data_IF_962218166741
#
_entry.id   IF_962218166741
#
_cell.length_a   1.000
_cell.length_b   1.000
_cell.length_c   1.000
_cell.angle_alpha   90.00
_cell.angle_beta   90.00
_cell.angle_gamma   90.00
#
_symmetry.space_group_name_H-M   'P 1'
#
loop_
_entity.id
_entity.type
_entity.pdbx_description
1 polymer ?
#
# COMPACT_ATOMS: atom_id res chain seq x y z
N UNK A 1 19.68 32.46 52.70
CA UNK A 1 18.59 31.62 53.04
C UNK A 1 18.03 31.61 51.59
N UNK A 2 17.54 32.17 51.14
CA UNK A 2 16.23 32.28 49.89
C UNK A 2 16.67 31.76 48.39
N UNK A 3 18.27 31.95 48.29
CA UNK A 3 18.54 31.52 46.95
C UNK A 3 18.53 29.70 46.98
N UNK A 4 19.07 29.59 47.74
CA UNK A 4 19.48 27.69 47.61
C UNK A 4 17.92 27.43 47.46
N UNK A 5 17.04 27.59 48.25
CA UNK A 5 15.23 27.02 48.15
C UNK A 5 14.82 27.51 46.74
N UNK A 6 15.38 28.60 46.15
CA UNK A 6 14.71 28.66 44.07
C UNK A 6 15.62 27.82 43.70
N UNK A 7 16.37 27.59 43.73
CA UNK A 7 17.48 26.52 42.95
C UNK A 7 17.63 25.34 43.02
N UNK A 8 16.86 24.40 44.02
CA UNK A 8 16.40 23.26 44.39
C UNK A 8 14.76 23.48 43.75
N UNK A 9 13.68 24.40 43.69
CA UNK A 9 12.71 24.18 42.96
C UNK A 9 12.92 24.38 41.63
N UNK A 10 13.58 25.11 41.06
CA UNK A 10 14.17 25.17 39.87
C UNK A 10 14.76 24.01 39.20
N UNK A 11 15.52 23.22 39.98
CA UNK A 11 16.11 21.97 39.71
C UNK A 11 14.94 20.91 39.20
N UNK A 12 13.92 20.80 40.23
CA UNK A 12 12.62 19.81 40.39
C UNK A 12 11.36 19.87 39.38
N UNK A 13 11.70 21.23 39.05
CA UNK A 13 10.45 21.89 37.94
C UNK A 13 11.31 20.93 36.95
N UNK A 14 12.71 21.09 36.75
CA UNK A 14 13.71 20.73 34.89
C UNK A 14 13.84 19.54 35.09
N UNK A 15 13.68 18.44 36.17
CA UNK A 15 13.61 17.27 36.31
C UNK A 15 12.43 16.96 36.07
N UNK A 16 11.26 17.24 36.30
CA UNK A 16 9.83 17.11 36.03
C UNK A 16 9.08 16.91 34.75
N UNK A 17 9.68 18.27 34.43
CA UNK A 17 9.70 18.39 32.57
C UNK A 17 10.43 17.53 31.71
N UNK A 18 11.54 17.00 32.63
CA UNK A 18 12.64 16.23 31.59
C UNK A 18 12.07 14.79 31.83
N UNK A 19 11.47 14.37 33.05
CA UNK A 19 10.42 13.43 33.03
C UNK A 19 9.20 13.01 31.61
N UNK A 20 8.71 14.43 32.11
CA UNK A 20 7.02 13.98 31.34
C UNK A 20 8.00 14.40 29.58
N UNK A 21 8.53 14.98 29.46
CA UNK A 21 9.17 14.91 28.09
C UNK A 21 9.82 12.74 27.49
N UNK A 22 10.44 12.38 28.14
CA UNK A 22 10.60 10.99 28.26
C UNK A 22 9.70 10.33 28.38
N UNK A 23 8.38 10.08 29.09
CA UNK A 23 7.33 9.79 29.29
C UNK A 23 6.57 9.63 27.51
N UNK A 24 6.64 10.97 27.38
CA UNK A 24 5.52 11.32 25.97
C UNK A 24 6.53 10.81 25.06
N UNK A 25 8.16 10.78 24.81
CA UNK A 25 9.16 9.84 23.97
C UNK A 25 8.66 8.71 23.77
N UNK A 26 8.43 8.29 24.76
CA UNK A 26 8.23 6.82 25.31
C UNK A 26 6.85 6.02 24.30
N UNK A 27 5.69 6.75 24.78
CA UNK A 27 4.15 6.70 24.71
C UNK A 27 4.28 6.89 23.02
N UNK A 28 5.06 8.29 22.35
CA UNK A 28 4.99 8.31 20.99
C UNK A 28 5.45 7.12 20.49
N UNK A 29 6.49 6.70 20.88
CA UNK A 29 7.62 5.09 20.37
C UNK A 29 6.58 4.27 20.54
N UNK A 30 6.03 3.98 21.63
CA UNK A 30 4.79 2.73 21.64
C UNK A 30 3.93 3.05 20.52
N UNK A 31 3.16 3.55 20.39
CA UNK A 31 1.84 3.76 19.78
C UNK A 31 2.39 3.99 18.23
N UNK A 32 3.36 4.16 17.70
CA UNK A 32 4.09 4.24 16.38
C UNK A 32 5.16 3.64 15.84
N UNK A 33 5.78 2.94 16.56
CA UNK A 33 7.09 2.18 16.80
C UNK A 33 6.71 1.35 14.98
N UNK A 34 6.39 0.58 14.19
CA UNK A 34 5.65 0.05 13.41
C UNK A 34 5.87 1.19 12.18
N UNK A 35 5.38 2.08 12.28
CA UNK A 35 4.96 3.77 11.28
C UNK A 35 6.78 4.17 11.30
N UNK A 36 7.13 4.19 13.04
CA UNK A 36 8.57 4.99 12.71
C UNK A 36 9.63 3.87 12.31
N UNK A 37 9.47 2.92 12.14
CA UNK A 37 10.50 1.67 11.78
C UNK A 37 10.14 1.61 10.43
N UNK A 38 9.13 1.98 9.69
CA UNK A 38 8.64 1.71 8.42
C UNK A 38 9.58 3.10 7.67
N UNK A 39 9.34 4.72 8.27
CA UNK A 39 9.83 6.06 7.70
C UNK A 39 11.01 5.48 7.73
N UNK A 40 11.97 4.86 9.00
CA UNK A 40 13.49 4.88 9.22
C UNK A 40 14.02 3.78 7.50
N UNK A 41 13.49 3.03 7.22
CA UNK A 41 13.72 2.13 6.74
C UNK A 41 13.38 2.63 4.69
N UNK A 42 12.88 3.68 4.65
CA UNK A 42 13.30 4.33 3.27
C UNK A 42 13.67 4.84 2.71
N UNK A 43 14.48 4.56 1.59
CA UNK A 43 15.97 4.81 0.45
C UNK A 43 15.25 4.83 -0.28
N UNK A 44 16.33 5.65 -0.98
CA UNK A 44 16.13 5.76 -2.75
C UNK A 44 17.08 4.96 -3.12
N UNK A 45 16.85 3.88 -4.21
CA UNK A 45 17.51 3.03 -4.06
C UNK A 45 18.22 3.57 -6.16
N UNK A 46 17.32 4.26 -6.57
CA UNK A 46 18.04 4.98 -7.93
C UNK A 46 17.56 6.39 -8.37
N UNK A 47 18.40 7.24 -8.32
CA UNK A 47 17.93 8.58 -9.36
C UNK A 47 17.18 8.72 -10.37
N UNK A 48 16.23 10.11 -10.58
CA UNK A 48 16.02 10.42 -11.58
C UNK A 48 16.95 10.48 -12.79
N UNK A 49 16.09 10.05 -14.09
CA UNK A 49 16.76 10.21 -15.13
C UNK A 49 16.06 10.97 -16.12
N UNK A 50 16.13 12.12 -16.22
CA UNK A 50 15.35 13.08 -17.28
C UNK A 50 15.60 12.60 -18.67
N UNK A 51 16.48 12.69 -18.76
CA UNK A 51 16.93 11.99 -19.80
C UNK A 51 16.18 11.11 -20.93
N UNK A 52 15.85 9.78 -20.12
CA UNK A 52 15.02 8.59 -20.24
C UNK A 52 13.25 9.02 -19.82
N UNK A 53 12.86 9.85 -19.25
CA UNK A 53 11.84 9.92 -18.53
C UNK A 53 11.68 9.26 -17.60
N UNK A 54 12.79 8.50 -17.13
CA UNK A 54 12.70 7.66 -15.69
C UNK A 54 12.49 8.16 -14.24
N UNK A 55 11.44 8.04 -13.91
CA UNK A 55 11.16 8.88 -12.34
C UNK A 55 12.06 8.03 -11.28
N UNK A 56 12.61 8.19 -10.27
CA UNK A 56 13.47 7.75 -9.05
C UNK A 56 12.75 6.00 -8.71
N UNK A 57 13.61 5.51 -7.93
CA UNK A 57 12.87 4.21 -7.76
C UNK A 57 13.30 4.28 -5.95
N UNK A 58 12.55 3.87 -5.02
CA UNK A 58 12.66 3.94 -3.52
C UNK A 58 12.22 2.26 -3.23
N UNK A 59 12.55 2.04 -2.23
CA UNK A 59 12.41 1.00 -1.30
C UNK A 59 11.78 1.81 0.26
N UNK A 60 10.92 0.93 0.81
CA UNK A 60 10.14 1.11 1.92
C UNK A 60 9.72 -0.49 2.37
N UNK A 61 10.44 -0.61 3.28
CA UNK A 61 9.97 -2.14 4.23
C UNK A 61 8.83 -1.79 5.46
N UNK A 62 8.07 -2.67 5.08
CA UNK A 62 6.98 -2.90 6.09
C UNK A 62 7.25 -3.74 7.24
N UNK A 63 7.67 -3.72 8.53
CA UNK A 63 7.63 -5.22 9.21
C UNK A 63 6.43 -4.71 10.45
N UNK A 64 5.96 -5.95 10.70
CA UNK A 64 4.05 -6.34 11.21
C UNK A 64 3.42 -5.47 10.97
N UNK A 65 2.25 -5.29 11.68
CA UNK A 65 0.63 -5.28 11.31
C UNK A 65 0.86 -3.59 11.04
N UNK A 66 -0.09 -3.80 9.43
CA UNK A 66 -0.19 -2.41 8.80
C UNK A 66 -1.99 -2.32 9.06
N UNK A 67 -2.74 -2.94 9.75
CA UNK A 67 -3.92 -3.01 10.29
C UNK A 67 -5.05 -3.64 8.65
N UNK A 68 -4.33 -4.54 7.90
CA UNK A 68 -5.29 -4.66 7.29
C UNK A 68 -6.08 -5.92 7.63
N UNK A 69 -6.15 -6.85 8.44
CA UNK A 69 -7.23 -7.45 8.91
C UNK A 69 -8.31 -6.28 9.74
N UNK A 70 -7.68 -5.60 10.40
CA UNK A 70 -9.05 -4.70 11.25
C UNK A 70 -10.00 -3.75 9.90
N UNK A 71 -9.36 -3.61 8.50
CA UNK A 71 -9.59 -3.33 7.15
C UNK A 71 -10.90 -4.10 6.72
N UNK A 72 -10.59 -5.42 6.73
CA UNK A 72 -11.35 -6.76 5.79
C UNK A 72 -12.50 -6.37 7.20
N UNK A 73 -12.24 -6.65 8.79
CA UNK A 73 -13.09 -7.31 9.63
C UNK A 73 -14.04 -5.82 9.84
N UNK A 74 -13.99 -4.72 9.73
CA UNK A 74 -14.96 -3.68 9.44
C UNK A 74 -15.63 -3.78 8.18
N UNK A 75 -15.74 -4.37 7.25
CA UNK A 75 -16.32 -4.40 5.75
C UNK A 75 -15.85 -4.46 5.11
N UNK A 76 -14.38 -4.06 4.99
CA UNK A 76 -13.35 -2.92 3.76
C UNK A 76 -13.62 -1.52 3.30
N UNK A 77 -14.02 -1.53 2.48
CA UNK A 77 -14.63 -0.03 1.57
C UNK A 77 -14.85 -0.12 0.36
N UNK A 78 -16.83 0.62 0.20
CA UNK A 78 -16.94 0.75 -1.33
C UNK A 78 -16.49 1.86 -2.42
N UNK A 79 -15.46 2.49 -1.64
CA UNK A 79 -14.65 3.62 -2.17
C UNK A 79 -13.52 3.96 -1.83
N UNK A 80 -12.99 4.75 -2.90
CA UNK A 80 -11.23 5.28 -2.37
C UNK A 80 -11.87 6.47 -1.23
N UNK A 81 -12.88 7.13 -0.76
CA UNK A 81 -12.70 7.60 -0.07
C UNK A 81 -13.30 6.96 1.36
N UNK A 82 -13.72 6.39 1.70
CA UNK A 82 -13.76 5.29 2.62
C UNK A 82 -12.52 4.68 3.06
N UNK A 83 -11.58 4.23 1.50
CA UNK A 83 -10.38 3.52 2.27
C UNK A 83 -9.74 4.47 2.51
N UNK A 84 -8.87 5.67 1.75
CA UNK A 84 -8.53 7.05 2.78
C UNK A 84 -8.60 7.55 4.41
N UNK A 85 -10.39 7.27 4.44
CA UNK A 85 -10.08 7.34 5.93
C UNK A 85 -9.97 6.46 7.08
N UNK A 86 -9.89 5.30 6.41
CA UNK A 86 -9.73 4.21 6.89
C UNK A 86 -7.66 4.23 7.44
N UNK A 87 -7.54 4.44 6.01
CA UNK A 87 -5.58 4.66 5.91
C UNK A 87 -5.11 5.90 7.03
N UNK A 88 -6.15 6.96 6.68
CA UNK A 88 -6.16 7.90 7.94
C UNK A 88 -6.03 7.57 9.39
N UNK A 89 -7.04 7.08 9.78
CA UNK A 89 -7.51 6.91 11.23
C UNK A 89 -6.04 5.71 11.71
N UNK A 90 -6.01 4.70 10.67
CA UNK A 90 -5.11 3.97 10.80
C UNK A 90 -3.43 4.54 11.56
N UNK A 91 -2.97 4.83 10.21
CA UNK A 91 -1.89 5.44 10.47
C UNK A 91 -1.72 7.01 11.34
N UNK A 92 -2.30 7.98 10.98
CA UNK A 92 -2.46 8.90 11.91
C UNK A 92 -3.28 8.99 13.09
N UNK A 93 -3.41 7.66 13.63
CA UNK A 93 -4.60 7.82 14.67
C UNK A 93 -5.69 8.84 14.58
N UNK A 94 -6.08 9.12 13.32
CA UNK A 94 -7.22 10.15 13.24
C UNK A 94 -6.67 11.53 13.74
N UNK A 95 -5.35 12.00 13.35
CA UNK A 95 -5.11 13.48 14.06
C UNK A 95 -4.77 13.75 12.70
N UNK A 96 -4.40 13.64 11.77
CA UNK A 96 -3.37 14.11 10.29
C UNK A 96 -5.06 13.62 9.51
N UNK A 97 -5.28 14.68 8.34
CA UNK A 97 -5.93 13.63 7.26
C UNK A 97 -4.58 13.48 6.38
N UNK A 98 -5.22 12.60 5.57
CA UNK A 98 -4.03 12.13 4.41
C UNK A 98 -5.31 12.19 2.84
N UNK A 99 -4.37 13.15 2.07
CA UNK A 99 -5.14 13.11 0.05
C UNK A 99 -4.18 12.10 -0.45
N UNK A 100 -5.19 11.24 -0.99
CA UNK A 100 -4.73 9.88 -2.10
C UNK A 100 -5.62 11.09 -3.17
N UNK A 101 -4.68 10.61 -4.42
CA UNK A 101 -4.89 11.12 -5.63
C UNK A 101 -4.61 9.65 -6.48
N UNK A 102 -6.13 10.12 -7.37
CA UNK A 102 -5.71 8.71 -8.75
C UNK A 102 -5.86 9.32 -10.07
N UNK A 103 -4.76 8.39 -10.60
CA UNK A 103 -4.50 8.89 -11.80
C UNK A 103 -4.72 7.80 -13.00
N UNK A 104 -4.86 7.90 -14.16
CA UNK A 104 -4.78 7.09 -15.30
C UNK A 104 -3.71 6.06 -15.14
N UNK A 105 -4.17 4.30 -15.84
CA UNK A 105 -3.24 3.70 -15.58
C UNK A 105 -3.15 3.33 -17.10
N UNK A 106 -2.05 2.99 -17.82
CA UNK A 106 -1.97 1.87 -18.94
C UNK A 106 -0.82 1.05 -19.01
N UNK A 107 -1.13 -0.49 -18.61
CA UNK A 107 -0.24 -1.37 -18.11
C UNK A 107 -0.27 -2.88 -19.32
N UNK A 108 1.06 -3.24 -19.27
CA UNK A 108 0.89 -4.13 -19.97
C UNK A 108 1.43 -5.46 -18.91
N UNK A 109 1.30 -6.91 -18.91
CA UNK A 109 2.04 -8.26 -18.25
C UNK A 109 2.01 -9.05 -19.29
N UNK A 110 3.17 -10.05 -18.71
CA UNK A 110 3.32 -11.66 -19.13
C UNK A 110 3.53 -12.59 -17.97
N UNK A 111 3.63 -13.83 -18.33
CA UNK A 111 4.15 -15.27 -17.57
C UNK A 111 4.94 -15.71 -18.27
N UNK A 112 5.98 -16.09 -18.30
CA UNK A 112 7.71 -16.61 -19.00
C UNK A 112 7.78 -17.99 -18.10
N UNK A 113 8.29 -19.10 -18.55
CA UNK A 113 9.32 -19.79 -18.30
C UNK A 113 11.07 -19.55 -18.68
N UNK A 114 11.94 -19.13 -17.79
CA UNK A 114 13.19 -19.21 -17.80
C UNK A 114 13.85 -20.42 -18.61
N UNK A 115 14.89 -20.48 -18.94
CA UNK A 115 15.72 -21.83 -19.56
C UNK A 115 16.25 -22.46 -18.70
N UNK A 116 16.41 -22.04 -17.29
CA UNK A 116 16.36 -22.56 -16.43
C UNK A 116 15.27 -23.39 -15.34
N UNK A 117 13.88 -23.25 -16.02
CA UNK A 117 12.67 -23.35 -15.37
C UNK A 117 12.01 -22.82 -14.50
N UNK A 118 13.17 -21.62 -14.22
CA UNK A 118 12.06 -20.55 -13.34
C UNK A 118 10.68 -20.16 -13.89
N UNK A 119 10.00 -19.51 -13.13
CA UNK A 119 8.58 -18.85 -13.27
C UNK A 119 8.63 -17.51 -13.18
N UNK A 120 8.51 -16.40 -14.30
CA UNK A 120 8.84 -15.12 -14.18
C UNK A 120 7.23 -14.53 -14.37
N UNK A 121 7.11 -13.47 -13.53
CA UNK A 121 5.91 -12.93 -13.96
C UNK A 121 6.49 -11.20 -14.23
N UNK A 122 6.69 -11.15 -15.39
CA UNK A 122 6.50 -9.76 -16.17
C UNK A 122 5.61 -8.48 -16.25
N UNK A 123 5.55 -7.18 -15.69
CA UNK A 123 5.01 -6.14 -15.65
C UNK A 123 5.62 -4.84 -16.59
N UNK A 124 5.03 -4.26 -16.96
CA UNK A 124 5.49 -2.86 -17.80
C UNK A 124 4.31 -2.27 -16.85
N UNK A 125 4.33 -0.45 -16.68
CA UNK A 125 3.74 0.49 -16.72
C UNK A 125 3.82 1.42 -17.82
N UNK A 126 3.05 2.09 -18.38
CA UNK A 126 3.01 2.82 -19.70
C UNK A 126 2.21 4.21 -19.13
N UNK A 127 2.92 4.58 -18.07
CA UNK A 127 3.36 5.74 -17.57
C UNK A 127 3.92 6.98 -17.96
N UNK A 128 3.15 8.49 -17.92
CA UNK A 128 4.34 9.47 -18.65
C UNK A 128 5.18 9.76 -17.76
N UNK A 129 5.33 9.62 -16.47
CA UNK A 129 5.88 9.93 -15.45
C UNK A 129 6.09 8.96 -14.09
N UNK A 130 7.03 8.65 -13.74
CA UNK A 130 6.58 7.79 -12.48
C UNK A 130 7.52 8.12 -11.01
N UNK A 131 6.97 7.95 -10.14
CA UNK A 131 8.14 7.92 -8.65
C UNK A 131 7.91 6.55 -8.28
N UNK A 132 8.50 5.44 -8.54
CA UNK A 132 8.24 4.24 -8.02
C UNK A 132 8.28 3.47 -7.08
N UNK A 133 7.99 2.85 -5.81
CA UNK A 133 8.55 2.45 -4.57
C UNK A 133 8.36 1.20 -4.92
N UNK A 134 9.47 0.40 -4.49
CA UNK A 134 9.37 -1.26 -4.01
C UNK A 134 8.67 -0.91 -2.71
N UNK A 135 7.73 -2.28 -2.28
CA UNK A 135 7.25 -2.37 -0.81
C UNK A 135 7.39 -3.52 -0.60
N UNK A 136 8.19 -3.80 0.81
CA UNK A 136 8.17 -4.96 1.26
C UNK A 136 7.01 -4.84 2.25
N UNK A 137 6.39 -6.16 2.38
CA UNK A 137 5.85 -6.14 3.78
C UNK A 137 5.92 -7.75 4.43
N UNK A 138 5.85 -7.85 5.70
CA UNK A 138 5.70 -8.77 6.39
C UNK A 138 4.55 -8.80 7.49
N UNK A 139 3.68 -8.66 7.55
CA UNK A 139 2.37 -8.33 8.41
C UNK A 139 2.42 -9.83 9.62
N UNK A 140 3.18 -10.73 9.64
CA UNK A 140 3.22 -11.61 10.32
C UNK A 140 2.35 -12.79 10.60
N UNK A 141 2.12 -13.74 11.16
CA UNK A 141 1.99 -14.76 11.33
C UNK A 141 0.22 -14.65 10.95
N UNK A 142 -0.20 -16.15 9.87
CA UNK A 142 -1.10 -16.29 9.19
C UNK A 142 -1.36 -15.22 7.71
N UNK A 143 0.10 -14.78 7.69
CA UNK A 143 -0.63 -13.55 6.22
C UNK A 143 1.16 -14.07 5.34
N UNK A 144 0.73 -13.73 4.29
CA UNK A 144 2.22 -13.85 3.73
C UNK A 144 3.09 -12.21 3.98
N UNK A 145 4.76 -12.81 3.61
CA UNK A 145 5.40 -11.83 3.42
C UNK A 145 4.83 -11.73 1.67
N UNK A 146 5.34 -9.98 1.05
CA UNK A 146 5.59 -9.87 -0.07
C UNK A 146 6.24 -8.92 -0.45
N UNK A 147 6.56 -8.80 -1.66
CA UNK A 147 6.87 -7.23 -2.52
C UNK A 147 5.97 -7.07 -3.16
N UNK A 148 5.45 -5.39 -3.44
CA UNK A 148 4.79 -5.26 -4.01
C UNK A 148 5.67 -4.13 -4.94
N UNK A 149 4.82 -3.11 -5.69
CA UNK A 149 5.69 -1.86 -6.80
C UNK A 149 4.44 -1.41 -6.43
N UNK A 150 4.69 -0.08 -6.28
CA UNK A 150 3.48 1.57 -6.12
C UNK A 150 3.68 2.39 -6.91
N UNK A 151 3.38 3.43 -7.79
CA UNK A 151 3.70 4.97 -8.30
C UNK A 151 3.33 5.46 -6.61
N UNK A 152 4.46 6.62 -6.47
CA UNK A 152 4.01 7.36 -5.44
C UNK A 152 3.35 8.65 -5.09
N UNK A 153 2.58 8.51 -7.14
CA UNK A 153 1.97 9.95 -7.40
C UNK A 153 0.30 9.39 -6.90
N UNK A 154 0.13 7.98 -6.71
CA UNK A 154 -1.35 7.71 -5.78
C UNK A 154 -1.35 8.27 -4.64
N UNK A 155 -0.34 8.63 -3.60
CA UNK A 155 -0.14 9.33 -2.47
C UNK A 155 -0.27 10.28 -2.27
N UNK A 156 -0.44 11.47 -3.80
CA UNK A 156 -0.26 12.37 -3.27
C UNK A 156 0.82 13.05 -3.65
N UNK A 157 2.50 12.72 -3.86
CA UNK A 157 3.07 13.05 -4.25
C UNK A 157 3.31 12.88 -5.91
N UNK A 158 4.36 14.12 -6.36
CA UNK A 158 4.74 14.39 -7.67
C UNK A 158 5.38 13.66 -8.40
N UNK A 159 5.00 13.22 -9.41
CA UNK A 159 6.10 12.17 -10.11
C UNK A 159 6.96 12.65 -10.86
N UNK A 160 7.27 13.57 -10.70
CA UNK A 160 8.39 14.70 -11.25
C UNK A 160 9.18 15.32 -10.25
N UNK A 161 9.33 14.76 -8.86
CA UNK A 161 10.31 15.20 -8.33
C UNK A 161 10.59 14.17 -6.40
N UNK A 162 11.92 14.58 -6.66
CA UNK A 162 12.28 13.26 -5.41
C UNK A 162 11.09 13.19 -3.73
N UNK A 163 11.42 12.45 -2.92
CA UNK A 163 10.62 12.47 -1.69
C UNK A 163 11.68 12.96 -0.79
N UNK A 164 12.02 14.13 -0.46
CA UNK A 164 12.91 14.50 0.02
C UNK A 164 12.67 14.72 1.67
N UNK A 165 11.47 15.34 1.86
CA UNK A 165 10.74 15.68 3.66
C UNK A 165 10.36 14.96 4.23
N UNK A 166 10.02 14.69 5.25
CA UNK A 166 9.71 13.78 6.53
C UNK A 166 7.74 13.96 5.91
N UNK A 167 7.35 14.71 6.30
CA UNK A 167 6.03 15.10 5.67
C UNK A 167 5.49 14.30 4.25
N UNK A 168 6.32 14.23 3.16
CA UNK A 168 6.20 13.45 2.11
C UNK A 168 6.39 11.51 2.25
N UNK A 169 7.33 11.63 2.68
CA UNK A 169 8.02 9.79 3.76
C UNK A 169 6.97 10.11 4.31
N UNK A 170 6.06 10.34 5.28
CA UNK A 170 5.03 10.15 5.80
C UNK A 170 3.64 9.42 5.16
N UNK A 171 3.66 10.30 4.34
CA UNK A 171 2.15 9.48 2.92
C UNK A 171 2.83 8.32 2.59
N UNK A 172 4.20 7.96 2.37
CA UNK A 172 4.37 6.30 2.08
C UNK A 172 4.31 5.59 2.80
N UNK A 173 3.50 5.51 4.20
CA UNK A 173 2.93 4.50 5.25
C UNK A 173 1.81 4.06 4.31
N UNK A 174 1.27 4.66 3.59
CA UNK A 174 0.11 4.59 3.01
C UNK A 174 -0.25 3.19 1.73
N UNK A 175 1.56 2.81 1.54
CA UNK A 175 1.81 2.29 0.15
C UNK A 175 1.52 0.60 1.02
N UNK A 176 1.23 -0.22 1.67
CA UNK A 176 0.29 -1.72 1.79
C UNK A 176 -1.35 -1.68 0.87
N UNK A 177 -2.10 0.06 0.91
CA UNK A 177 -2.95 -0.27 0.27
C UNK A 177 -3.31 0.24 -0.96
N UNK A 178 -2.02 0.01 -1.80
CA UNK A 178 -2.20 0.78 -3.02
C UNK A 178 -1.36 0.16 -4.14
N UNK A 179 -0.65 -1.36 -3.80
CA UNK A 179 -0.02 -1.58 -4.69
C UNK A 179 -0.88 -1.86 -6.59
N UNK A 180 0.12 -1.81 -6.89
CA UNK A 180 -0.11 -2.23 -8.30
C UNK A 180 0.21 -3.60 -8.94
N UNK A 181 1.25 -3.89 -8.51
CA UNK A 181 1.31 -5.78 -9.01
C UNK A 181 2.11 -6.08 -7.26
N UNK A 182 2.74 -6.83 -7.30
CA UNK A 182 3.94 -7.81 -6.46
C UNK A 182 3.79 -9.43 -6.34
N UNK A 183 4.29 -9.90 -5.50
CA UNK A 183 4.72 -11.29 -5.48
C UNK A 183 4.53 -12.12 -3.93
N UNK A 184 4.10 -12.56 -3.13
CA UNK A 184 4.21 -13.27 -2.04
C UNK A 184 5.30 -14.00 -1.32
N UNK A 185 5.62 -14.82 -0.53
CA UNK A 185 6.43 -15.59 -0.29
C UNK A 185 5.79 -17.16 -0.77
N UNK A 186 4.83 -17.23 -0.89
CA UNK A 186 4.21 -18.33 -1.40
C UNK A 186 4.47 -18.55 -3.07
N UNK A 187 4.78 -17.81 -3.45
CA UNK A 187 5.17 -17.75 -5.02
C UNK A 187 3.82 -16.69 -5.87
N UNK A 188 3.00 -16.50 -5.40
CA UNK A 188 1.69 -15.91 -5.98
C UNK A 188 2.15 -14.45 -6.26
N UNK A 189 1.70 -14.29 -7.51
CA UNK A 189 1.90 -13.12 -7.97
C UNK A 189 1.01 -12.40 -9.00
N UNK A 190 0.41 -11.46 -8.69
CA UNK A 190 -0.82 -10.40 -9.04
C UNK A 190 -0.40 -8.96 -9.55
N UNK A 191 -1.11 -8.26 -10.60
CA UNK A 191 -0.80 -6.68 -10.96
C UNK A 191 -2.58 -6.69 -11.63
N UNK A 192 -2.41 -5.36 -11.55
CA UNK A 192 -3.79 -5.24 -11.84
C UNK A 192 -3.38 -3.79 -13.35
N UNK A 193 -4.61 -4.39 -14.29
CA UNK A 193 -4.46 -3.11 -15.66
C UNK A 193 -5.85 -2.61 -15.22
N UNK A 194 -5.70 -1.45 -16.03
CA UNK A 194 -6.58 -0.70 -17.11
C UNK A 194 -7.83 -2.05 -18.16
N UNK A 195 -9.00 -1.58 -17.87
CA UNK A 195 -9.28 -2.17 -18.64
C UNK A 195 -10.68 -0.77 -19.59
N UNK A 196 -10.15 -0.97 -20.88
CA UNK A 196 -11.02 -0.02 -21.75
C UNK A 196 -12.24 -0.72 -22.61
N UNK A 197 -13.73 -0.69 -21.61
CA UNK A 197 -14.51 -1.02 -21.93
C UNK A 197 -15.55 -0.22 -22.98
N UNK A 198 -15.05 0.88 -23.22
CA UNK A 198 -15.53 1.87 -24.21
C UNK A 198 -15.62 3.68 -23.52
N UNK A 199 -15.95 4.26 -23.85
CA UNK A 199 -15.59 5.77 -23.20
C UNK A 199 -16.86 5.75 -22.40
N UNK A 200 -17.15 6.47 -21.11
CA UNK A 200 -17.81 6.61 -19.63
C UNK A 200 -18.59 5.44 -19.41
N UNK A 201 -18.15 4.36 -19.47
CA UNK A 201 -19.36 3.07 -18.92
C UNK A 201 -17.90 2.39 -18.32
N UNK A 202 -17.54 2.95 -16.80
CA UNK A 202 -17.06 1.79 -15.81
C UNK A 202 -17.72 0.41 -15.87
N UNK A 203 -16.96 -0.63 -15.39
CA UNK A 203 -17.49 -2.09 -15.54
C UNK A 203 -17.83 -2.13 -14.48
N UNK A 204 -19.61 -2.53 -14.40
CA UNK A 204 -20.35 -2.58 -12.88
C UNK A 204 -20.27 -3.48 -12.21
N UNK A 205 -19.17 -3.12 -11.59
CA UNK A 205 -18.76 -4.06 -10.44
C UNK A 205 -19.20 -3.64 -9.33
N UNK A 206 -19.63 -2.48 -8.98
CA UNK A 206 -20.46 -2.11 -7.89
C UNK A 206 -21.81 -2.98 -7.58
N UNK A 207 -21.77 -3.95 -7.40
CA UNK A 207 -23.37 -4.93 -7.16
C UNK A 207 -23.96 -4.88 -6.07
N UNK A 208 -23.53 -3.96 -4.91
CA UNK A 208 -24.31 -3.95 -3.87
C UNK A 208 -24.90 -5.17 -2.83
N UNK A 209 -23.81 -6.22 -2.85
CA UNK A 209 -24.34 -7.41 -2.41
C UNK A 209 -24.07 -7.51 -0.89
N UNK A 210 -24.67 -8.39 -0.14
CA UNK A 210 -24.18 -8.72 1.35
C UNK A 210 -22.77 -8.87 1.72
N UNK A 211 -22.03 -9.02 0.60
CA UNK A 211 -20.45 -9.19 0.36
C UNK A 211 -19.69 -7.96 1.53
N UNK A 212 -18.62 -7.92 2.21
CA UNK A 212 -18.00 -7.16 2.27
C UNK A 212 -16.95 -6.72 1.18
N UNK A 213 -16.94 -4.94 1.10
CA UNK A 213 -16.42 -4.65 0.13
C UNK A 213 -15.12 -4.52 0.33
N UNK A 214 -14.55 -4.25 -1.61
CA UNK A 214 -13.36 -4.15 -1.43
C UNK A 214 -12.86 -3.35 -2.98
N UNK A 215 -11.63 -2.44 -2.38
CA UNK A 215 -11.30 -1.60 -3.71
C UNK A 215 -10.12 -2.38 -4.92
N UNK A 216 -10.23 -1.93 -5.80
CA UNK A 216 -9.65 -2.40 -6.78
C UNK A 216 -8.06 -2.64 -6.49
N UNK A 217 -7.17 -1.97 -5.58
CA UNK A 217 -5.93 -1.98 -4.94
C UNK A 217 -5.78 -2.81 -4.04
N UNK A 218 -6.98 -2.44 -3.07
CA UNK A 218 -6.94 -3.56 -1.92
C UNK A 218 -7.46 -4.76 -1.94
N UNK A 219 -7.73 -5.50 -2.97
CA UNK A 219 -7.91 -7.03 -3.90
C UNK A 219 -6.63 -7.12 -4.40
N UNK A 220 -5.54 -6.51 -4.90
CA UNK A 220 -4.42 -6.85 -4.66
C UNK A 220 -3.77 -7.07 -3.24
N UNK A 221 -3.46 -6.20 -2.55
CA UNK A 221 -3.74 -6.36 -0.96
C UNK A 221 -4.06 -7.73 -0.57
N UNK A 222 -5.03 -8.23 -0.59
CA UNK A 222 -5.99 -8.96 0.20
C UNK A 222 -5.28 -10.91 -0.69
N UNK A 223 -4.77 -10.47 -2.36
CA UNK A 223 -4.40 -11.35 -2.89
C UNK A 223 -2.91 -12.03 -2.00
N UNK A 224 -2.23 -10.87 -2.25
CA UNK A 224 -1.06 -10.99 -2.04
C UNK A 224 -0.62 -11.21 -0.35
N UNK A 225 -1.61 -11.23 0.84
CA UNK A 225 -1.85 -11.38 2.20
C UNK A 225 -2.02 -13.02 2.76
N UNK A 226 -3.04 -13.27 1.32
CA UNK A 226 -3.64 -14.54 1.74
C UNK A 226 -3.83 -15.51 0.69
N UNK A 227 -3.21 -15.42 -0.47
CA UNK A 227 -3.44 -16.40 -1.12
C UNK A 227 -2.47 -17.70 -1.31
N UNK A 228 -2.50 -18.26 -1.47
CA UNK A 228 -1.46 -19.66 -1.49
C UNK A 228 -1.05 -20.27 -2.84
N UNK A 229 -2.13 -20.23 -3.82
CA UNK A 229 -2.67 -20.80 -5.39
C UNK A 229 -3.06 -19.26 -6.01
N UNK A 230 -3.11 -19.97 -7.35
CA UNK A 230 -4.06 -18.92 -8.69
C UNK A 230 -5.62 -19.44 -8.13
N UNK A 231 -6.11 -20.65 -7.69
CA UNK A 231 -7.11 -20.80 -6.95
C UNK A 231 -8.05 -20.27 -5.90
N UNK A 232 -6.55 -19.94 -4.87
CA UNK A 232 -6.79 -19.17 -3.29
C UNK A 232 -7.42 -17.71 -3.90
N UNK A 233 -6.68 -17.16 -5.13
CA UNK A 233 -6.87 -15.67 -5.36
C UNK A 233 -8.18 -15.34 -5.91
N UNK A 234 -9.01 -16.26 -6.74
CA UNK A 234 -9.97 -16.71 -7.37
C UNK A 234 -10.92 -16.34 -6.43
N UNK A 235 -10.68 -18.05 -5.17
CA UNK A 235 -11.98 -17.90 -3.93
C UNK A 235 -12.00 -16.64 -3.32
N UNK A 236 -10.80 -16.06 -2.95
CA UNK A 236 -10.76 -14.91 -2.27
C UNK A 236 -11.33 -13.74 -2.95
N UNK A 237 -11.26 -13.45 -4.04
CA UNK A 237 -12.04 -12.02 -5.19
C UNK A 237 -13.51 -12.23 -4.72
N UNK A 238 -13.70 -14.06 -4.89
CA UNK A 238 -15.44 -14.30 -4.75
C UNK A 238 -15.83 -13.96 -3.57
N UNK A 239 -15.25 -13.48 -2.33
CA UNK A 239 -15.83 -13.41 -0.83
C UNK A 239 -16.36 -11.96 -0.63
N UNK A 240 -15.80 -11.16 -1.94
CA UNK A 240 -16.07 -9.75 -1.88
C UNK A 240 -16.95 -8.96 -2.87
N UNK A 241 -17.42 -7.86 -2.51
CA UNK A 241 -17.81 -6.73 -3.47
C UNK A 241 -16.99 -5.54 -4.05
N UNK A 242 -16.53 -5.96 -5.49
CA UNK A 242 -15.46 -5.25 -5.98
C UNK A 242 -16.15 -4.30 -6.15
N UNK A 243 -14.99 -2.75 -6.11
CA UNK A 243 -15.54 -1.39 -5.98
C UNK A 243 -14.28 -0.88 -6.73
N UNK A 244 -14.88 -0.04 -7.98
CA UNK A 244 -13.56 0.70 -8.96
C UNK A 244 -12.95 1.64 -8.40
N UNK A 245 -11.62 1.78 -8.09
CA UNK A 245 -11.00 2.74 -7.99
C UNK A 245 -10.73 4.06 -8.72
N UNK A 246 -10.35 5.08 -8.60
CA UNK A 246 -9.84 6.15 -9.77
C UNK A 246 -11.08 6.02 -10.48
N UNK A 247 -12.86 6.10 -10.78
CA UNK A 247 -13.26 6.02 -11.62
C UNK A 247 -12.47 5.13 -12.81
N UNK A 248 -11.93 3.95 -12.46
CA UNK A 248 -11.83 3.47 -13.68
C UNK A 248 -11.70 1.71 -13.85
N UNK A 249 -12.01 1.41 -14.44
CA UNK A 249 -12.21 -0.26 -14.84
C UNK A 249 -10.87 -1.11 -14.78
N UNK A 250 -11.05 -1.94 -13.86
CA UNK A 250 -9.95 -2.84 -13.99
C UNK A 250 -10.18 -4.49 -14.33
N UNK A 251 -9.04 -4.98 -15.17
CA UNK A 251 -9.06 -6.56 -14.88
C UNK A 251 -7.52 -6.84 -13.88
N UNK A 252 -7.42 -8.22 -13.66
CA UNK A 252 -6.22 -8.26 -13.04
C UNK A 252 -5.43 -9.70 -12.89
N UNK A 253 -4.63 -9.63 -13.36
CA UNK A 253 -3.91 -10.59 -13.69
C UNK A 253 -3.10 -11.95 -12.40
N UNK A 254 -3.12 -12.69 -12.37
CA UNK A 254 -2.92 -13.68 -10.92
C UNK A 254 -1.78 -14.82 -11.38
N UNK A 255 -1.07 -15.55 -10.98
CA UNK A 255 -0.37 -16.43 -11.43
C UNK A 255 0.62 -16.97 -10.21
N UNK A 256 1.04 -18.07 -10.40
CA UNK A 256 1.49 -18.81 -9.56
C UNK A 256 2.79 -19.51 -9.61
N UNK A 257 3.43 -20.17 -8.62
CA UNK A 257 4.77 -21.22 -8.94
C UNK A 257 4.95 -22.29 -9.62
N UNK A 258 3.52 -22.56 -10.04
CA UNK A 258 2.95 -23.96 -10.65
C UNK A 258 3.09 -23.73 -11.95
N UNK A 259 2.79 -22.67 -12.36
CA UNK A 259 3.14 -21.84 -13.89
C UNK A 259 1.20 -21.79 -14.31
N UNK A 260 0.50 -21.70 -13.50
CA UNK A 260 -1.37 -21.60 -13.54
C UNK A 260 -1.06 -19.86 -13.64
N UNK A 261 -2.18 -19.87 -14.58
CA UNK A 261 -2.70 -18.12 -14.21
C UNK A 261 -4.36 -17.96 -14.72
N UNK A 262 -4.56 -16.70 -14.54
CA UNK A 262 -5.72 -16.54 -13.98
C UNK A 262 -5.96 -14.66 -14.38
N UNK A 263 -7.21 -14.65 -15.44
CA UNK A 263 -6.96 -12.85 -15.64
C UNK A 263 -8.27 -12.57 -14.82
N UNK A 264 -8.80 -12.21 -13.62
CA UNK A 264 -9.82 -11.71 -13.03
C UNK A 264 -10.55 -10.07 -13.91
N UNK A 265 -11.82 -10.80 -13.65
CA UNK A 265 -12.74 -9.75 -14.96
C UNK A 265 -14.21 -9.91 -14.41
N UNK A 266 -14.75 -8.85 -13.95
CA UNK A 266 -15.96 -8.01 -13.58
C UNK A 266 -16.92 -7.97 -14.82
N UNK A 267 -17.91 -8.98 -15.43
CA UNK A 267 -18.75 -8.87 -16.57
C UNK A 267 -20.08 -8.47 -16.31
N UNK A 268 -20.78 -7.65 -16.45
CA UNK A 268 -22.65 -7.31 -16.32
C UNK A 268 -22.12 -7.19 -14.57
N UNK A 269 -22.88 -8.09 -13.94
CA UNK A 269 -23.23 -8.01 -12.59
C UNK A 269 -23.01 -9.22 -11.55
N UNK A 270 -21.49 -10.19 -12.75
CA UNK A 270 -21.32 -11.29 -12.36
C UNK A 270 -19.82 -11.30 -12.17
#
# INVERSE_FOLDING_TARGET
MKRNSLSKLLRRIACALAALVIALAVAVFALWHNELTTLASFQKLSDRDEAHRDGAVYQINFSGDYSFDEFLSQGGASNDAELISFITRSITKGIIPMHIKTSSIACSAFTADTQSGDRVFGRNYDFSATNTAIVYTDPGEGRHASYSTIDLSFLGLDADKDVETIGQKFLTLAAPYVPLDGINDAGVACGIFMSYQGEGKGTPTDTQTDRPDITSTTLLRLILDYADSVEDAVALAQQYDLHDSASSCFHYMVADSTGRSAILEWVGTD
#
